data_IF_363042396835
#
_entry.id   IF_363042396835
#
_cell.length_a   1.000
_cell.length_b   1.000
_cell.length_c   1.000
_cell.angle_alpha   90.00
_cell.angle_beta   90.00
_cell.angle_gamma   90.00
#
_symmetry.space_group_name_H-M   'P 1'
#
loop_
_entity.id
_entity.type
_entity.pdbx_description
1 polymer ?
#
# COMPACT_ATOMS: atom_id res chain seq x y z
N UNK A 1 -8.99 21.95 9.92
CA UNK A 1 -9.13 20.97 10.71
C UNK A 1 -7.83 20.23 9.44
N UNK A 2 -7.01 19.31 10.45
CA UNK A 2 -5.65 18.94 9.28
C UNK A 2 -6.68 17.88 8.94
N UNK A 3 -6.35 17.93 7.24
CA UNK A 3 -6.90 16.79 6.48
C UNK A 3 -5.61 15.86 5.83
N UNK A 4 -6.34 14.39 6.25
CA UNK A 4 -4.91 13.01 5.77
C UNK A 4 -5.37 12.96 4.38
N UNK A 5 -4.45 13.28 3.03
CA UNK A 5 -4.50 12.23 2.17
C UNK A 5 -3.38 10.89 2.09
N UNK A 6 -4.18 9.70 2.29
CA UNK A 6 -3.99 8.21 2.25
C UNK A 6 -4.12 8.01 0.81
N UNK A 7 -3.22 7.59 0.02
CA UNK A 7 -2.85 7.70 -1.11
C UNK A 7 -2.43 5.87 -1.89
N UNK A 8 -3.21 4.70 -1.89
CA UNK A 8 -2.66 3.11 -2.13
C UNK A 8 -1.58 3.67 -3.18
N UNK A 9 -0.15 3.45 -3.36
CA UNK A 9 0.65 3.27 -4.40
C UNK A 9 1.35 1.85 -4.55
N UNK A 10 1.58 2.03 -5.99
CA UNK A 10 2.27 0.38 -6.68
C UNK A 10 3.72 1.42 -6.98
N UNK A 11 4.70 1.08 -5.94
CA UNK A 11 6.07 2.10 -6.22
C UNK A 11 6.50 0.91 -7.14
N UNK A 12 6.87 1.23 -8.74
CA UNK A 12 7.79 0.72 -9.49
C UNK A 12 9.30 1.86 -9.58
N UNK A 13 10.19 0.77 -9.58
CA UNK A 13 11.22 0.92 -9.80
C UNK A 13 12.09 0.59 -10.96
N UNK A 14 12.68 1.29 -11.78
CA UNK A 14 14.00 1.09 -13.07
C UNK A 14 15.48 0.48 -12.68
N UNK A 15 15.34 -0.52 -12.92
CA UNK A 15 16.79 -0.92 -12.24
C UNK A 15 17.60 -0.34 -13.47
N UNK A 16 18.55 0.86 -13.14
CA UNK A 16 19.60 1.62 -14.19
C UNK A 16 20.68 0.34 -14.77
N UNK A 17 21.12 -0.73 -13.74
CA UNK A 17 21.82 -1.82 -13.90
C UNK A 17 21.64 -3.19 -15.11
N UNK A 18 20.38 -2.88 -15.17
CA UNK A 18 19.69 -3.65 -16.67
C UNK A 18 19.89 -3.02 -17.88
N UNK A 19 20.22 -1.73 -17.79
CA UNK A 19 20.35 -0.91 -18.84
C UNK A 19 21.92 -0.37 -18.90
N UNK A 20 23.12 -0.99 -19.55
CA UNK A 20 24.57 -0.89 -19.34
C UNK A 20 25.16 0.71 -20.27
N UNK A 21 23.93 1.08 -21.02
CA UNK A 21 24.36 2.09 -22.11
C UNK A 21 23.37 3.12 -21.66
N UNK A 22 22.64 3.57 -20.87
CA UNK A 22 21.72 4.24 -20.08
C UNK A 22 20.52 4.00 -20.37
N UNK A 23 19.49 4.25 -19.60
CA UNK A 23 17.80 4.20 -19.31
C UNK A 23 16.71 4.74 -20.53
N UNK A 24 16.41 3.94 -21.32
CA UNK A 24 16.12 4.00 -22.42
C UNK A 24 14.49 5.56 -22.09
N UNK A 25 13.94 5.64 -22.99
CA UNK A 25 12.86 5.93 -22.56
C UNK A 25 11.32 5.61 -22.63
N UNK A 26 11.56 3.86 -22.79
CA UNK A 26 10.59 3.46 -23.00
C UNK A 26 10.77 2.27 -21.81
N UNK A 27 11.64 2.67 -20.83
CA UNK A 27 12.15 1.63 -20.01
C UNK A 27 10.79 1.80 -18.96
N UNK A 28 10.75 -0.20 -18.57
CA UNK A 28 9.44 0.11 -17.18
C UNK A 28 10.16 -0.64 -16.08
N UNK A 29 9.86 0.24 -14.94
CA UNK A 29 10.31 -0.38 -13.93
C UNK A 29 9.54 -1.63 -13.30
N UNK A 30 9.66 -2.41 -12.45
CA UNK A 30 9.30 -3.21 -11.67
C UNK A 30 8.72 -2.69 -10.21
N UNK A 31 7.84 -3.39 -9.62
CA UNK A 31 7.39 -2.86 -8.63
C UNK A 31 8.22 -3.41 -7.24
N UNK A 32 8.55 -2.58 -6.51
CA UNK A 32 9.25 -3.35 -5.77
C UNK A 32 9.12 -2.99 -4.39
N UNK A 33 7.73 -2.02 -4.15
CA UNK A 33 7.14 -1.61 -2.56
C UNK A 33 5.66 -1.36 -3.23
N UNK A 34 4.48 -1.78 -2.54
CA UNK A 34 3.03 -1.72 -2.12
C UNK A 34 2.40 -1.02 -0.85
N UNK A 35 1.62 -0.28 -0.56
CA UNK A 35 1.58 0.38 0.29
C UNK A 35 0.44 1.35 0.05
N UNK A 36 0.63 2.52 1.22
CA UNK A 36 0.06 3.77 0.90
C UNK A 36 0.82 4.68 1.52
N UNK A 37 0.58 6.14 0.70
CA UNK A 37 1.52 6.96 1.29
C UNK A 37 0.54 8.00 1.65
N UNK A 38 0.75 8.77 2.99
CA UNK A 38 0.33 9.17 3.97
C UNK A 38 0.87 10.84 4.35
N UNK A 39 -0.32 12.18 3.72
CA UNK A 39 0.19 13.16 3.32
C UNK A 39 -0.86 13.89 4.36
N UNK A 40 -0.25 14.76 5.13
CA UNK A 40 -1.25 16.04 5.86
C UNK A 40 -1.22 17.20 4.99
N UNK A 41 -2.63 17.35 4.48
CA UNK A 41 -2.97 18.74 3.69
C UNK A 41 -3.18 20.34 4.53
N UNK A 42 -2.94 20.89 4.23
CA UNK A 42 -3.18 22.45 4.94
C UNK A 42 -3.41 23.64 3.30
N UNK A 43 -4.12 24.11 3.65
CA UNK A 43 -4.60 25.36 2.66
C UNK A 43 -2.65 26.02 2.64
N UNK A 44 -2.29 26.44 3.54
CA UNK A 44 -1.10 27.29 3.30
C UNK A 44 0.11 26.59 2.91
N UNK A 45 0.41 24.89 4.05
CA UNK A 45 1.30 24.31 3.36
C UNK A 45 1.03 23.13 2.26
N UNK A 46 0.29 22.84 1.64
CA UNK A 46 0.18 21.99 0.42
C UNK A 46 0.05 20.75 1.72
N UNK A 47 0.86 19.92 0.28
CA UNK A 47 1.00 18.62 0.82
C UNK A 47 2.37 18.37 2.00
N UNK A 48 2.28 17.84 3.06
CA UNK A 48 3.31 17.62 3.65
C UNK A 48 3.38 16.35 3.69
N UNK A 49 4.24 15.28 3.60
CA UNK A 49 4.93 13.63 3.48
C UNK A 49 4.56 13.49 4.83
N UNK A 50 3.93 12.47 5.47
CA UNK A 50 4.19 12.22 7.27
C UNK A 50 4.96 10.65 6.91
N UNK A 51 4.85 9.69 5.66
CA UNK A 51 5.33 8.57 5.55
C UNK A 51 4.19 7.69 5.16
N UNK A 52 4.64 6.54 5.58
CA UNK A 52 4.20 5.23 4.52
C UNK A 52 3.68 3.81 5.21
N UNK A 53 2.48 3.41 5.16
CA UNK A 53 2.22 2.51 5.51
C UNK A 53 1.99 0.70 4.63
N UNK A 54 2.73 0.02 4.94
CA UNK A 54 2.36 -1.16 4.60
C UNK A 54 1.56 -2.30 4.90
N UNK A 55 0.83 -3.16 4.51
CA UNK A 55 0.39 -4.55 5.41
C UNK A 55 1.70 -5.40 4.68
N UNK A 56 1.82 -6.48 5.59
CA UNK A 56 3.42 -7.54 5.97
C UNK A 56 4.73 -6.63 5.97
N UNK A 57 5.57 -6.86 5.13
CA UNK A 57 6.14 -5.64 4.58
C UNK A 57 6.57 -4.99 3.30
N UNK A 58 5.22 -4.82 2.61
CA UNK A 58 4.65 -4.35 1.32
C UNK A 58 5.44 -4.86 0.26
N UNK A 59 6.27 -6.03 0.65
CA UNK A 59 7.49 -6.55 -0.75
C UNK A 59 6.02 -7.46 -1.57
N UNK A 60 6.00 -6.87 -2.98
CA UNK A 60 5.52 -7.68 -4.17
C UNK A 60 5.92 -9.00 -4.31
N UNK A 61 4.93 -10.26 -3.83
CA UNK A 61 5.61 -11.32 -3.96
C UNK A 61 4.82 -12.29 -5.63
N UNK A 62 5.99 -12.55 -6.42
CA UNK A 62 6.08 -13.03 -7.94
C UNK A 62 5.09 -13.88 -8.23
N UNK A 63 4.60 -14.35 -6.76
CA UNK A 63 3.48 -15.32 -7.28
C UNK A 63 2.19 -14.67 -7.55
N UNK A 64 1.89 -13.71 -7.06
CA UNK A 64 0.73 -13.17 -7.27
C UNK A 64 0.65 -11.71 -7.94
N UNK A 65 1.81 -11.44 -8.21
CA UNK A 65 1.79 -10.50 -9.23
C UNK A 65 1.63 -9.07 -8.31
N UNK A 66 2.05 -7.95 -8.75
CA UNK A 66 1.78 -6.78 -7.97
C UNK A 66 0.22 -6.17 -8.00
N UNK A 67 -0.75 -6.45 -8.67
CA UNK A 67 -2.23 -6.26 -9.28
C UNK A 67 -2.78 -6.82 -8.36
N UNK A 68 -2.33 -8.18 -8.12
CA UNK A 68 -3.14 -9.06 -7.60
C UNK A 68 -2.97 -9.31 -6.37
N UNK A 69 -2.12 -8.60 -5.23
CA UNK A 69 -1.31 -8.78 -3.82
C UNK A 69 -2.60 -8.90 -2.92
N UNK A 70 -2.56 -9.67 -2.47
CA UNK A 70 -3.58 -9.52 -0.97
C UNK A 70 -3.36 -8.85 -0.26
N UNK A 71 -1.96 -8.26 -0.09
CA UNK A 71 -1.37 -7.42 1.25
C UNK A 71 -1.73 -5.61 0.79
N UNK A 72 -2.47 -5.92 -0.62
CA UNK A 72 -2.23 -4.31 -1.29
C UNK A 72 -3.41 -3.63 -0.58
N UNK A 73 -3.58 -2.28 -0.21
CA UNK A 73 -3.95 -1.43 0.66
C UNK A 73 -5.59 -1.29 -0.45
N UNK A 74 -6.37 -1.45 -0.32
CA UNK A 74 -7.62 -1.36 -0.81
C UNK A 74 -8.51 -0.24 -0.34
N UNK A 75 -8.38 0.22 0.58
CA UNK A 75 -9.63 1.31 2.00
C UNK A 75 -8.30 1.54 3.05
N UNK A 76 -8.80 2.78 2.98
CA UNK A 76 -8.52 4.07 4.37
C UNK A 76 -9.36 4.74 4.49
N UNK A 77 -9.24 4.35 6.20
CA UNK A 77 -10.18 5.73 6.56
C UNK A 77 -9.69 5.78 8.17
N UNK A 78 -10.10 7.38 8.44
CA UNK A 78 -9.53 7.40 10.15
C UNK A 78 -11.17 7.95 11.40
N UNK A 79 -10.69 7.07 12.26
CA UNK A 79 -11.47 7.98 13.19
C UNK A 79 -11.02 8.44 14.54
N UNK A 80 -11.48 9.54 14.95
CA UNK A 80 -10.38 10.67 15.65
C UNK A 80 -8.80 10.18 15.22
N UNK A 81 -8.01 10.13 16.34
CA UNK A 81 -6.26 10.11 16.00
C UNK A 81 -6.18 8.57 15.42
N UNK A 82 -6.89 7.96 15.12
CA UNK A 82 -6.42 6.26 14.38
C UNK A 82 -7.07 6.79 12.79
N UNK A 83 -5.60 6.57 12.39
CA UNK A 83 -5.34 5.92 10.76
C UNK A 83 -5.54 4.50 10.58
N UNK A 84 -6.89 3.99 10.20
CA UNK A 84 -6.77 2.59 9.23
C UNK A 84 -6.62 2.55 8.20
N UNK A 85 -6.03 1.14 7.96
CA UNK A 85 -5.75 0.69 6.33
C UNK A 85 -6.16 -0.91 6.41
N UNK A 86 -6.71 -1.14 5.44
CA UNK A 86 -7.41 -2.46 4.92
C UNK A 86 -7.16 -2.95 3.20
N UNK A 87 -6.22 -4.09 3.73
CA UNK A 87 -6.42 -4.78 2.62
C UNK A 87 -6.91 -6.23 2.51
N UNK A 88 -6.84 -7.44 1.78
CA UNK A 88 -7.73 -8.47 1.78
C UNK A 88 -7.60 -9.32 3.21
N UNK A 89 -6.12 -8.84 3.49
CA UNK A 89 -5.78 -9.80 4.79
C UNK A 89 -5.50 -9.45 6.19
N UNK A 90 -5.63 -8.21 6.35
CA UNK A 90 -5.04 -7.59 7.51
C UNK A 90 -5.76 -6.06 7.29
N UNK A 91 -6.14 -5.78 8.71
CA UNK A 91 -7.08 -3.78 8.90
C UNK A 91 -5.35 -4.10 10.29
N UNK A 92 -5.11 -2.74 9.68
CA UNK A 92 -3.96 -2.26 10.37
C UNK A 92 -4.41 -0.90 11.32
N UNK A 93 -4.11 -0.73 11.99
CA UNK A 93 -3.88 1.07 13.03
C UNK A 93 -3.01 1.51 13.33
N UNK A 94 -2.77 2.45 13.24
CA UNK A 94 -2.30 3.23 13.13
C UNK A 94 -2.19 4.85 13.60
N UNK A 95 -1.00 5.48 14.68
CA UNK A 95 -1.31 6.67 15.24
C UNK A 95 -1.12 7.65 13.79
N UNK A 96 -2.46 8.86 14.25
CA UNK A 96 -2.19 9.33 13.22
C UNK A 96 -0.93 10.96 13.19
N UNK A 97 -0.39 10.57 14.43
CA UNK A 97 0.58 11.62 14.67
C UNK A 97 1.90 10.82 14.03
N UNK A 98 2.33 9.94 13.52
CA UNK A 98 3.61 9.34 13.56
C UNK A 98 3.37 8.08 12.69
N UNK A 99 2.13 7.86 12.87
CA UNK A 99 1.82 6.53 11.89
C UNK A 99 2.21 5.34 12.63
N UNK A 100 2.79 5.28 13.45
CA UNK A 100 3.10 4.03 14.58
C UNK A 100 2.32 3.28 14.56
N UNK A 101 2.25 1.80 14.80
CA UNK A 101 1.20 0.69 14.77
C UNK A 101 0.77 0.67 16.06
N UNK A 102 -0.48 0.95 16.28
CA UNK A 102 -1.65 0.82 17.50
C UNK A 102 -1.88 -0.32 17.63
N UNK A 103 -1.83 -1.64 16.35
CA UNK A 103 -2.28 -2.85 16.47
C UNK A 103 -2.64 -3.38 15.04
N UNK A 104 -2.60 -4.46 14.85
CA UNK A 104 -3.72 -5.11 13.45
C UNK A 104 -4.64 -6.64 13.82
N UNK A 105 -5.22 -6.70 13.10
CA UNK A 105 -5.56 -8.22 12.91
C UNK A 105 -5.66 -8.26 11.63
N UNK A 106 -4.97 -9.57 11.47
CA UNK A 106 -5.07 -10.64 9.99
C UNK A 106 -6.41 -11.51 10.19
N UNK A 107 -7.32 -11.39 9.01
CA UNK A 107 -8.59 -12.25 9.00
C UNK A 107 -8.46 -13.04 8.06
N UNK A 108 -7.13 -13.04 6.99
CA UNK A 108 -7.19 -13.76 6.04
C UNK A 108 -5.81 -14.21 5.40
N UNK A 109 -5.62 -15.48 5.44
CA UNK A 109 -3.77 -15.96 4.79
C UNK A 109 -3.93 -15.44 3.09
N UNK A 110 -2.94 -15.23 2.90
CA UNK A 110 -2.45 -14.90 1.46
C UNK A 110 -2.08 -16.54 0.66
N UNK A 111 -2.74 -17.54 1.24
CA UNK A 111 -3.00 -18.60 0.19
C UNK A 111 -4.46 -18.76 -0.83
N UNK A 112 -3.96 -19.39 -1.65
CA UNK A 112 -4.92 -19.15 -2.77
C UNK A 112 -5.81 -20.65 -1.88
N UNK A 113 -7.45 -19.95 -1.91
CA UNK A 113 -8.68 -21.09 -1.56
C UNK A 113 -8.56 -21.75 -2.32
N UNK A 114 -7.64 -21.76 -3.94
CA UNK A 114 -8.25 -23.03 -4.95
C UNK A 114 -7.28 -22.43 -5.74
N UNK A 115 -6.66 -23.32 -6.38
CA UNK A 115 -5.45 -22.96 -7.96
C UNK A 115 -6.33 -22.32 -9.22
N UNK A 116 -6.11 -21.60 -9.60
CA UNK A 116 -6.57 -21.28 -10.37
C UNK A 116 -8.13 -19.39 -10.09
N UNK A 117 -8.21 -19.98 -8.76
CA UNK A 117 -9.37 -18.87 -8.04
C UNK A 117 -8.12 -17.69 -7.50
N UNK A 118 -8.33 -16.62 -8.76
CA UNK A 118 -8.37 -15.23 -7.91
C UNK A 118 -8.98 -14.90 -7.03
N UNK A 119 -8.93 -14.26 -5.70
CA UNK A 119 -9.60 -13.82 -4.59
C UNK A 119 -10.38 -12.60 -5.31
N UNK A 120 -11.26 -12.57 -6.13
CA UNK A 120 -11.68 -11.44 -6.13
C UNK A 120 -12.12 -10.54 -5.14
N UNK A 121 -12.20 -9.50 -5.17
CA UNK A 121 -12.31 -8.46 -3.89
C UNK A 121 -13.57 -8.80 -3.01
N UNK A 122 -13.25 -8.67 -1.76
CA UNK A 122 -14.37 -8.74 -0.90
C UNK A 122 -15.24 -7.58 -1.15
N UNK A 123 -16.60 -7.75 -1.64
CA UNK A 123 -17.86 -6.92 -1.61
C UNK A 123 -18.26 -7.14 -0.58
N UNK A 124 -18.08 -6.03 0.24
CA UNK A 124 -19.18 -6.03 1.75
C UNK A 124 -19.93 -4.86 1.30
N UNK A 125 -21.45 -5.59 0.54
CA UNK A 125 -22.50 -4.93 0.81
C UNK A 125 -23.34 -4.32 1.72
#
# INVERSE_FOLDING_TARGET
GAQLVVLPVDLASVSESQYPYGVPSWAWGDVVWQGAYVYRVNETTGFQYVGRIAHGNGTVNSTYGWYDSPIRIRRSLYVGDVLYTISETEVLASSFSDLSEIGSVVYASATPVCPGCYPMPIVVA
#
